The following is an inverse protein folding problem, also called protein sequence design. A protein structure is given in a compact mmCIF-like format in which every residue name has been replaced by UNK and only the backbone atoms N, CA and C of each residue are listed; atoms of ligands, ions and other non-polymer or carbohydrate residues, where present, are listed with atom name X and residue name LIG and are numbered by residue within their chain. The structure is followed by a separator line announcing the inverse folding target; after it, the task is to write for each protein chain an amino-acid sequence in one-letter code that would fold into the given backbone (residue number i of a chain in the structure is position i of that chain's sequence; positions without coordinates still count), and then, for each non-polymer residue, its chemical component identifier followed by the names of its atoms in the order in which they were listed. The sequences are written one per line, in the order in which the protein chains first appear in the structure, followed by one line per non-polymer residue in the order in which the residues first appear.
data_IF_686797565999
#
_entry.id   IF_686797565999
#
_cell.length_a   1.000
_cell.length_b   1.000
_cell.length_c   1.000
_cell.angle_alpha   90.00
_cell.angle_beta   90.00
_cell.angle_gamma   90.00
#
_symmetry.space_group_name_H-M   'P 1'
#
loop_
_entity.id
_entity.type
_entity.pdbx_description
1 polymer ?
#
# COMPACT_ATOMS: atom_id res chain seq x y z
N UNK A 1 -7.13 42.05 -22.16
CA UNK A 1 -6.54 40.39 -21.99
C UNK A 1 -6.21 40.17 -21.10
N UNK A 2 -7.53 39.09 -20.68
CA UNK A 2 -7.45 38.75 -19.01
C UNK A 2 -5.88 37.73 -18.97
N UNK A 3 -5.64 37.45 -17.90
CA UNK A 3 -3.69 36.28 -17.96
C UNK A 3 -5.21 35.17 -18.08
N UNK A 4 -4.61 34.24 -19.22
CA UNK A 4 -5.15 32.89 -19.33
C UNK A 4 -4.43 32.38 -17.71
N UNK A 5 -6.00 32.05 -16.87
CA UNK A 5 -5.20 30.77 -15.66
C UNK A 5 -5.03 29.67 -15.96
N UNK A 6 -3.80 29.70 -15.97
CA UNK A 6 -3.49 27.98 -16.09
C UNK A 6 -3.79 27.17 -14.79
N UNK A 7 -4.57 26.86 -15.01
CA UNK A 7 -5.33 25.84 -14.02
C UNK A 7 -4.19 25.00 -13.42
N UNK A 8 -3.19 25.44 -12.45
CA UNK A 8 -2.18 24.69 -11.70
C UNK A 8 -3.10 23.56 -10.83
N UNK A 9 -3.23 22.32 -11.48
CA UNK A 9 -3.52 21.19 -10.64
C UNK A 9 -2.37 21.01 -9.60
N UNK A 10 -3.47 21.19 -8.39
CA UNK A 10 -2.39 20.68 -7.02
C UNK A 10 -1.63 19.04 -7.17
N UNK A 11 -0.77 18.90 -6.99
CA UNK A 11 -0.13 17.42 -7.03
C UNK A 11 -0.90 16.00 -6.39
N UNK A 12 -1.27 16.33 -5.35
CA UNK A 12 -2.11 15.56 -4.12
C UNK A 12 -3.51 15.53 -5.01
N UNK A 13 -3.80 15.80 -5.72
CA UNK A 13 -4.86 15.71 -7.03
C UNK A 13 -4.64 14.57 -7.84
N UNK A 14 -3.59 14.52 -8.13
CA UNK A 14 -3.32 13.74 -8.96
C UNK A 14 -3.46 11.71 -9.02
N UNK A 15 -4.01 11.16 -9.87
CA UNK A 15 -3.96 10.05 -9.91
C UNK A 15 -2.79 9.38 -9.48
N UNK A 16 -2.54 8.37 -9.29
CA UNK A 16 -1.56 7.61 -9.19
C UNK A 16 -0.37 7.64 -10.70
N UNK A 17 -1.15 6.76 -11.70
CA UNK A 17 -0.73 6.88 -13.00
C UNK A 17 -0.33 7.94 -13.55
N UNK A 18 -0.99 9.15 -12.93
CA UNK A 18 -1.08 10.82 -13.78
C UNK A 18 0.39 10.93 -12.97
N UNK A 19 0.64 11.01 -11.78
CA UNK A 19 1.64 11.03 -10.81
C UNK A 19 3.19 10.70 -11.45
N UNK A 20 3.05 9.39 -11.44
CA UNK A 20 3.79 8.11 -12.51
C UNK A 20 4.59 8.85 -13.70
N UNK A 21 3.79 9.17 -14.50
CA UNK A 21 3.32 10.32 -15.71
C UNK A 21 4.66 10.84 -15.75
N UNK A 22 4.46 11.98 -14.69
CA UNK A 22 5.15 13.55 -14.33
C UNK A 22 6.26 12.63 -14.01
N UNK A 23 6.81 12.03 -13.25
CA UNK A 23 7.82 11.95 -12.20
C UNK A 23 8.88 11.40 -13.73
N UNK A 24 8.26 10.29 -14.19
CA UNK A 24 9.10 9.76 -15.04
C UNK A 24 9.47 10.99 -16.43
N UNK A 25 8.44 11.63 -16.66
CA UNK A 25 9.11 12.84 -17.60
C UNK A 25 9.49 14.08 -17.17
N UNK A 26 10.03 13.70 -15.64
CA UNK A 26 10.72 14.84 -15.09
C UNK A 26 10.12 16.07 -14.90
N UNK A 27 8.77 16.57 -14.65
CA UNK A 27 7.58 17.28 -14.88
C UNK A 27 7.59 17.11 -13.53
N UNK A 28 7.54 16.60 -12.50
CA UNK A 28 7.64 16.54 -11.01
C UNK A 28 8.37 15.89 -10.51
N UNK A 29 9.00 16.03 -9.23
CA UNK A 29 10.10 15.50 -8.53
C UNK A 29 9.24 14.53 -7.29
N UNK A 30 10.12 13.29 -7.25
CA UNK A 30 9.52 12.53 -6.17
C UNK A 30 9.00 13.14 -4.41
N UNK A 31 10.03 14.68 -4.25
CA UNK A 31 9.79 14.97 -3.18
C UNK A 31 9.06 16.08 -3.48
N UNK A 32 8.40 16.65 -4.74
CA UNK A 32 7.65 17.85 -5.02
C UNK A 32 6.04 17.19 -4.71
N UNK A 33 6.25 16.18 -5.06
CA UNK A 33 4.71 15.22 -4.95
C UNK A 33 4.61 14.86 -3.28
N UNK A 34 5.60 14.38 -2.72
CA UNK A 34 5.37 14.32 -1.13
C UNK A 34 5.09 14.94 -0.44
N UNK A 35 5.95 16.53 -0.95
CA UNK A 35 5.47 17.58 -0.07
C UNK A 35 3.85 17.95 -0.22
N UNK A 36 3.24 18.05 -1.49
CA UNK A 36 1.82 18.02 -2.06
C UNK A 36 1.19 17.27 -0.43
N UNK A 37 1.03 15.86 -0.64
CA UNK A 37 0.54 14.79 0.15
C UNK A 37 0.73 15.11 1.77
N UNK A 38 2.06 15.53 2.19
CA UNK A 38 2.25 15.97 3.25
C UNK A 38 1.28 17.10 3.86
N UNK A 39 0.97 18.49 3.19
CA UNK A 39 0.57 19.11 2.99
C UNK A 39 -1.05 18.95 3.34
N UNK A 40 -1.31 17.99 2.25
CA UNK A 40 -2.58 17.87 2.78
C UNK A 40 -3.07 16.93 3.39
N UNK A 41 -2.01 16.09 3.98
CA UNK A 41 -2.66 15.33 4.91
C UNK A 41 -2.49 16.08 6.66
N UNK A 42 -1.91 17.07 6.68
CA UNK A 42 -1.84 18.24 7.80
C UNK A 42 -2.95 18.76 7.43
N UNK A 43 -3.46 19.49 6.37
CA UNK A 43 -4.61 20.03 6.36
C UNK A 43 -6.11 19.74 6.93
N UNK A 44 -5.97 18.09 6.58
CA UNK A 44 -7.18 17.17 6.73
C UNK A 44 -7.47 16.17 8.09
N UNK A 45 -5.77 16.04 8.74
CA UNK A 45 -6.19 14.49 9.13
C UNK A 45 -6.65 14.96 10.32
N UNK A 46 -6.38 15.89 10.97
CA UNK A 46 -7.20 16.29 12.54
C UNK A 46 -9.13 15.39 11.86
N UNK A 47 -9.72 15.39 10.95
CA UNK A 47 -11.10 15.55 10.68
C UNK A 47 -10.88 13.99 10.43
N UNK A 48 -9.83 13.54 9.54
CA UNK A 48 -10.30 12.41 8.84
C UNK A 48 -9.72 11.06 10.07
N UNK A 49 -8.66 11.29 10.40
CA UNK A 49 -7.52 10.40 11.53
C UNK A 49 -7.31 9.27 10.67
N UNK A 50 -6.82 8.93 10.24
CA UNK A 50 -6.40 7.92 8.70
C UNK A 50 -5.02 7.51 9.38
N UNK A 51 -4.25 8.27 9.58
CA UNK A 51 -2.92 7.90 10.68
C UNK A 51 -2.68 7.28 11.61
N UNK A 52 -2.76 6.44 12.02
CA UNK A 52 -2.09 5.72 13.35
C UNK A 52 -0.90 6.11 13.71
N UNK A 53 0.07 6.36 12.40
CA UNK A 53 1.53 6.31 13.04
C UNK A 53 1.82 7.09 11.06
N UNK A 54 2.76 8.54 11.36
CA UNK A 54 3.24 8.85 10.06
C UNK A 54 4.81 9.17 10.68
N UNK A 55 5.66 9.56 9.84
CA UNK A 55 6.85 10.41 9.99
C UNK A 55 7.15 10.92 8.73
N UNK A 56 6.70 12.01 8.90
CA UNK A 56 6.73 13.14 7.90
C UNK A 56 8.75 13.38 7.56
N UNK A 57 9.52 13.42 8.53
CA UNK A 57 10.71 13.65 8.18
C UNK A 57 11.03 12.50 7.11
N UNK A 58 11.09 10.96 7.87
CA UNK A 58 11.27 10.10 7.13
C UNK A 58 10.87 9.80 5.09
N UNK A 59 9.41 10.70 5.51
CA UNK A 59 8.94 10.47 3.54
C UNK A 59 9.61 10.99 3.35
N UNK A 60 10.20 12.26 3.58
CA UNK A 60 10.81 13.58 2.81
C UNK A 60 12.21 13.15 2.52
N UNK A 61 12.95 12.49 3.56
CA UNK A 61 14.39 11.95 3.92
C UNK A 61 14.58 10.43 2.18
N UNK A 62 13.35 9.79 1.96
CA UNK A 62 13.09 9.04 0.98
C UNK A 62 12.87 9.25 -0.36
N UNK A 63 11.82 10.08 -0.33
CA UNK A 63 11.33 11.39 -1.54
C UNK A 63 12.72 12.09 -2.28
N UNK A 64 13.66 12.55 -1.01
CA UNK A 64 15.26 13.06 -1.98
C UNK A 64 15.79 11.75 -2.21
N UNK A 65 16.24 10.77 -1.33
CA UNK A 65 17.11 9.59 -2.08
C UNK A 65 16.76 8.87 -3.53
N UNK A 66 15.07 8.99 -3.53
CA UNK A 66 14.64 8.45 -4.64
C UNK A 66 14.83 9.51 -6.35
N UNK A 67 14.45 10.62 -5.82
CA UNK A 67 15.02 11.97 -6.58
C UNK A 67 16.78 11.60 -7.56
N UNK A 68 17.62 11.02 -6.38
CA UNK A 68 18.70 11.12 -6.65
C UNK A 68 19.14 9.55 -7.91
N UNK A 69 18.36 8.94 -7.87
CA UNK A 69 18.29 7.07 -8.19
C UNK A 69 18.27 7.75 -9.99
N UNK A 70 19.05 6.89 -10.38
CA UNK A 70 19.15 6.95 -11.93
C UNK A 70 18.23 6.09 -12.77
N UNK A 71 17.49 7.20 -13.68
CA UNK A 71 16.43 6.54 -14.53
C UNK A 71 16.23 5.02 -14.77
N UNK A 72 17.29 4.49 -15.34
CA UNK A 72 18.02 3.61 -15.69
C UNK A 72 17.48 2.29 -14.38
N UNK A 73 17.85 2.64 -13.22
CA UNK A 73 17.40 1.94 -11.92
C UNK A 73 15.79 2.51 -11.17
N UNK A 74 15.26 2.89 -12.10
CA UNK A 74 13.88 3.07 -11.41
C UNK A 74 13.58 2.12 -12.16
N UNK A 75 12.38 1.18 -10.86
CA UNK A 75 10.97 0.74 -10.98
C UNK A 75 10.09 0.98 -11.69
N UNK A 76 8.49 0.29 -11.61
CA UNK A 76 7.73 1.44 -12.44
C UNK A 76 6.68 1.89 -11.64
N UNK A 77 6.60 1.52 -10.30
CA UNK A 77 6.48 1.97 -9.34
C UNK A 77 7.22 3.62 -8.24
N UNK A 78 8.06 3.70 -9.35
CA UNK A 78 9.25 4.43 -8.60
C UNK A 78 8.91 5.92 -7.74
N UNK A 79 9.02 6.54 -7.16
CA UNK A 79 7.96 7.32 -6.63
C UNK A 79 7.21 7.31 -5.94
N UNK A 80 6.14 6.42 -6.47
CA UNK A 80 4.61 6.42 -5.90
C UNK A 80 4.45 6.16 -4.53
N UNK A 81 4.26 6.88 -3.53
CA UNK A 81 4.20 6.72 -2.07
C UNK A 81 2.74 5.65 -2.06
N UNK A 82 2.43 5.06 -0.56
CA UNK A 82 1.84 3.67 -0.25
C UNK A 82 1.53 4.49 1.18
N UNK A 83 0.01 3.78 1.52
CA UNK A 83 -0.16 3.46 3.20
C UNK A 83 -0.42 2.57 3.39
N UNK A 84 0.68 1.80 4.39
CA UNK A 84 0.04 0.53 4.34
C UNK A 84 -0.98 0.57 6.31
N UNK A 85 -1.32 -0.63 6.23
CA UNK A 85 -2.92 -0.11 7.45
C UNK A 85 -1.91 -1.44 8.80
N UNK A 86 -2.32 -0.60 9.68
CA UNK A 86 -1.56 -1.08 10.94
C UNK A 86 -2.52 -2.32 11.48
N UNK A 87 -2.44 -2.79 10.59
CA UNK A 87 -2.20 -4.65 10.90
C UNK A 87 -1.54 -5.67 9.90
N UNK A 88 -0.73 -4.55 9.29
CA UNK A 88 0.12 -5.54 8.28
C UNK A 88 1.57 -4.92 9.03
N UNK A 89 2.51 -5.95 9.03
CA UNK A 89 3.87 -6.12 9.79
C UNK A 89 4.99 -4.98 9.19
N UNK A 90 5.33 -4.00 9.38
CA UNK A 90 6.02 -2.96 9.30
C UNK A 90 7.47 -3.04 9.85
N UNK A 91 8.39 -3.52 10.01
CA UNK A 91 9.56 -3.62 10.59
C UNK A 91 10.21 -2.29 11.50
N UNK A 92 9.80 -1.68 10.97
CA UNK A 92 11.01 0.17 10.74
C UNK A 92 9.70 1.34 11.13
N UNK A 93 8.71 0.82 11.72
CA UNK A 93 7.10 1.49 12.16
C UNK A 93 6.63 0.45 13.06
N UNK A 94 5.52 1.36 14.07
CA UNK A 94 4.93 0.38 14.68
C UNK A 94 3.76 -0.29 13.91
N UNK A 95 3.48 -1.32 14.50
CA UNK A 95 2.41 -1.85 13.98
C UNK A 95 1.44 -2.36 15.26
N UNK A 96 0.20 -1.52 16.02
CA UNK A 96 -0.65 -1.68 16.81
C UNK A 96 -1.75 -2.02 16.73
N UNK A 97 -2.65 -2.80 15.84
CA UNK A 97 -3.63 -3.27 15.54
C UNK A 97 -4.65 -2.14 16.12
N UNK A 98 -4.84 -0.75 15.99
CA UNK A 98 -5.59 -0.41 16.94
C UNK A 98 -5.86 -0.59 18.29
N UNK A 99 -5.02 -1.30 18.96
CA UNK A 99 -5.24 -1.67 20.39
C UNK A 99 -3.86 -1.50 21.68
N UNK A 100 -4.33 -0.64 22.68
CA UNK A 100 -3.86 -0.33 23.72
C UNK A 100 -2.64 -1.50 23.92
N UNK A 101 -3.39 -2.76 23.87
CA UNK A 101 -2.61 -3.89 24.31
C UNK A 101 -0.92 -4.09 23.55
N UNK A 102 -1.16 -3.30 22.69
CA UNK A 102 0.08 -3.08 21.45
C UNK A 102 0.31 -1.94 20.80
N UNK A 103 0.51 -0.83 21.96
CA UNK A 103 1.10 0.15 22.10
C UNK A 103 2.64 0.60 21.89
N UNK A 104 3.34 0.86 20.75
CA UNK A 104 4.72 0.86 21.28
C UNK A 104 5.26 -0.17 20.42
N UNK A 105 4.74 -1.65 19.87
CA UNK A 105 4.41 -2.89 19.48
C UNK A 105 5.18 -2.54 18.42
N UNK A 106 6.85 -2.83 18.08
CA UNK A 106 7.21 -2.42 16.47
C UNK A 106 7.69 -4.70 16.02
N UNK A 107 7.43 -4.88 15.11
CA UNK A 107 7.54 -5.84 15.25
C UNK A 107 8.76 -6.18 14.37
N UNK A 108 9.29 -7.75 14.68
CA UNK A 108 10.89 -7.62 14.25
C UNK A 108 11.05 -8.04 12.48
N UNK A 109 10.12 -8.39 11.41
CA UNK A 109 10.38 -8.80 10.71
C UNK A 109 9.47 -7.75 9.95
N UNK A 110 8.87 -7.69 8.25
CA UNK A 110 8.00 -7.14 7.46
C UNK A 110 7.12 -8.15 7.00
N UNK A 111 5.94 -7.72 6.93
CA UNK A 111 4.73 -8.70 6.60
C UNK A 111 5.48 -9.07 5.19
N UNK A 112 4.69 -10.09 4.33
CA UNK A 112 5.13 -11.04 3.13
C UNK A 112 4.77 -9.97 1.78
N UNK A 113 3.88 -9.46 2.15
CA UNK A 113 3.30 -8.18 0.84
C UNK A 113 3.71 -6.69 1.27
N UNK A 114 5.09 -6.61 2.12
CA UNK A 114 5.84 -5.29 2.30
C UNK A 114 6.92 -5.43 1.75
N UNK A 115 7.06 -7.15 1.34
CA UNK A 115 8.34 -7.37 0.81
C UNK A 115 8.67 -7.72 -0.57
N UNK A 116 7.30 -6.89 -1.31
CA UNK A 116 7.41 -6.85 -2.70
C UNK A 116 7.43 -8.49 -3.72
N UNK A 117 7.07 -9.47 -2.31
CA UNK A 117 6.02 -10.70 -3.34
C UNK A 117 4.96 -10.44 -3.30
N UNK A 118 4.18 -11.16 -4.28
CA UNK A 118 2.79 -11.55 -4.23
C UNK A 118 2.14 -12.46 -3.12
N UNK A 119 1.17 -11.60 -2.33
CA UNK A 119 0.41 -12.68 -1.22
C UNK A 119 -1.30 -12.37 -2.00
N UNK A 120 -1.85 -13.62 -1.58
CA UNK A 120 -3.12 -14.22 -1.72
C UNK A 120 -3.56 -14.47 -0.73
N UNK A 121 -5.26 -13.86 -0.27
CA UNK A 121 -5.52 -14.31 1.41
C UNK A 121 -6.56 -14.97 0.46
N UNK A 122 -7.13 -16.53 0.58
CA UNK A 122 -8.02 -17.40 0.28
C UNK A 122 -8.72 -17.46 1.68
N UNK A 123 -10.07 -16.57 1.35
CA UNK A 123 -10.79 -17.39 2.33
C UNK A 123 -11.42 -18.42 2.51
N UNK A 124 -11.38 -19.33 3.47
CA UNK A 124 -11.62 -20.44 4.08
C UNK A 124 -12.81 -20.89 4.76
N UNK A 125 -12.73 -21.49 5.73
CA UNK A 125 -14.58 -22.00 6.75
C UNK A 125 -14.34 -21.02 7.42
N UNK A 126 -15.53 -21.43 8.88
CA UNK A 126 -15.12 -20.90 10.06
C UNK A 126 -14.74 -21.69 10.76
N UNK A 127 -14.33 -21.44 11.78
CA UNK A 127 -14.17 -22.44 13.35
C UNK A 127 -15.09 -22.57 14.18
N UNK A 128 -14.89 -23.25 14.83
CA UNK A 128 -15.76 -23.96 15.79
C UNK A 128 -17.14 -22.63 16.96
N UNK A 129 -15.90 -21.70 16.75
CA UNK A 129 -16.97 -20.28 17.02
C UNK A 129 -17.23 -19.79 16.50
N UNK A 130 -17.63 -19.68 15.17
CA UNK A 130 -17.88 -18.72 13.98
C UNK A 130 -16.37 -17.86 13.26
N UNK A 131 -15.41 -17.77 14.19
CA UNK A 131 -13.88 -17.05 13.55
C UNK A 131 -13.88 -17.42 12.13
N UNK A 132 -13.70 -16.64 11.14
CA UNK A 132 -13.18 -16.86 10.05
C UNK A 132 -11.42 -17.33 9.63
N UNK A 133 -12.13 -18.22 8.90
CA UNK A 133 -10.00 -19.07 9.05
C UNK A 133 -9.84 -18.65 7.05
N UNK A 134 -8.62 -18.28 6.94
CA UNK A 134 -8.29 -18.14 5.57
C UNK A 134 -6.88 -18.76 5.44
N UNK A 135 -6.75 -19.07 4.36
CA UNK A 135 -5.19 -19.62 4.16
C UNK A 135 -4.45 -18.17 3.23
N UNK A 136 -2.92 -17.38 3.62
CA UNK A 136 -1.99 -16.82 3.25
C UNK A 136 -1.38 -17.47 2.07
N UNK A 137 -1.86 -17.85 1.11
CA UNK A 137 -0.98 -17.95 -0.07
C UNK A 137 0.41 -16.91 -0.39
N UNK A 138 1.68 -17.60 -0.18
CA UNK A 138 2.73 -16.17 -0.81
C UNK A 138 4.04 -16.58 -2.20
N UNK A 139 4.03 -16.10 -3.02
CA UNK A 139 4.58 -16.83 -3.93
C UNK A 139 5.84 -16.00 -4.42
N UNK A 140 7.04 -16.47 -4.99
CA UNK A 140 8.29 -15.26 -5.47
C UNK A 140 7.98 -14.33 -5.98
N UNK A 141 8.26 -13.34 -6.00
CA UNK A 141 8.06 -12.45 -6.59
C UNK A 141 8.25 -12.19 -8.27
N UNK A 142 7.36 -11.23 -8.92
CA UNK A 142 7.22 -11.68 -10.52
C UNK A 142 6.50 -12.91 -10.60
N UNK A 143 5.64 -13.88 -9.68
CA UNK A 143 4.96 -15.23 -10.12
C UNK A 143 3.33 -15.01 -9.55
N UNK A 144 3.21 -13.81 -9.63
CA UNK A 144 1.69 -13.37 -9.23
C UNK A 144 0.60 -14.23 -10.52
N UNK A 145 0.82 -14.64 -11.18
CA UNK A 145 -0.48 -15.34 -12.48
C UNK A 145 -0.08 -16.95 -11.63
N UNK A 146 0.92 -17.30 -11.38
CA UNK A 146 1.20 -18.89 -10.93
C UNK A 146 0.71 -18.60 -9.40
N UNK A 147 0.45 -17.79 -8.44
CA UNK A 147 -0.17 -17.46 -7.01
C UNK A 147 -1.63 -17.59 -7.61
N UNK A 148 -2.25 -17.08 -8.42
CA UNK A 148 -3.59 -16.75 -8.50
C UNK A 148 -3.68 -18.49 -9.31
N UNK A 149 -3.06 -19.04 -10.24
CA UNK A 149 -3.09 -20.49 -10.35
C UNK A 149 -3.55 -21.34 -9.37
N UNK A 150 -2.62 -21.07 -8.53
CA UNK A 150 -2.44 -22.00 -7.17
C UNK A 150 -3.81 -21.99 -5.88
N UNK A 151 -4.28 -20.22 -6.16
CA UNK A 151 -5.12 -19.63 -5.84
C UNK A 151 -6.65 -20.42 -5.98
N UNK A 152 -6.79 -20.27 -7.11
CA UNK A 152 -8.09 -21.31 -7.71
C UNK A 152 -8.15 -22.32 -7.35
N UNK A 153 -7.20 -23.27 -7.26
CA UNK A 153 -7.27 -24.20 -6.62
C UNK A 153 -7.51 -24.84 -5.22
N UNK A 154 -6.97 -23.90 -4.54
CA UNK A 154 -6.96 -23.70 -3.07
C UNK A 154 -8.62 -23.55 -3.04
N UNK A 155 -9.20 -22.23 -3.76
CA UNK A 155 -10.48 -22.14 -3.23
C UNK A 155 -11.45 -23.17 -3.96
N UNK A 156 -10.96 -24.18 -4.97
CA UNK A 156 -11.84 -25.36 -5.02
C UNK A 156 -12.53 -25.80 -4.03
N UNK A 157 -11.14 -26.16 -3.44
CA UNK A 157 -11.00 -27.00 -1.75
C UNK A 157 -11.80 -26.35 -1.02
N UNK A 158 -12.18 -24.79 -0.84
CA UNK A 158 -12.04 -24.22 0.19
C UNK A 158 -14.01 -24.06 -0.09
N UNK A 159 -14.46 -24.19 -1.47
CA UNK A 159 -15.71 -24.15 -1.64
C UNK A 159 -16.37 -25.21 -1.31
N UNK A 160 -15.66 -26.46 -1.90
CA UNK A 160 -16.13 -27.25 -1.56
C UNK A 160 -16.49 -27.95 0.18
N UNK A 161 -15.36 -27.47 1.05
CA UNK A 161 -15.99 -27.61 2.38
C UNK A 161 -17.04 -26.35 3.05
N UNK A 162 -17.80 -25.96 2.03
CA UNK A 162 -18.35 -24.76 2.45
C UNK A 162 -18.11 -23.90 3.56
N UNK A 163 -17.08 -23.41 2.95
CA UNK A 163 -16.03 -22.19 3.15
C UNK A 163 -16.41 -20.67 2.75
N UNK A 164 -17.08 -20.63 1.65
CA UNK A 164 -18.13 -19.57 1.53
C UNK A 164 -18.58 -19.64 0.17
N UNK A 165 -20.15 -18.75 0.02
CA UNK A 165 -21.30 -19.07 -1.43
C UNK A 165 -20.08 -17.88 -2.48
N UNK A 166 -20.06 -18.09 -3.26
CA UNK A 166 -20.15 -17.56 -4.63
C UNK A 166 -21.73 -16.60 -4.76
N UNK A 167 -21.27 -15.51 -4.56
CA UNK A 167 -22.76 -14.42 -4.78
C UNK A 167 -22.15 -13.73 -6.58
N UNK A 168 -21.69 -13.74 -7.05
CA UNK A 168 -21.08 -13.42 -8.20
C UNK A 168 -21.72 -14.08 -9.34
N UNK A 169 -22.48 -13.82 -9.95
CA UNK A 169 -23.68 -14.27 -11.14
C UNK A 169 -22.56 -13.97 -12.57
#
# INVERSE_FOLDING_TARGET
MSPSKTHHIEPWKLTAFEALGKIQADEMSVQEYAESLLERIKARDEDVKAWAYLDEKRVMQEARLLDEIPKKNRGPLHGLPIAVKDVIYTKDMPTQFNSPLYDGHFPETDAASGLHVPVLNVPGFKGDHGMPIGLSLVAPRYRDRHLLEVGKAVGEIFEAEGGWETKIE
#
